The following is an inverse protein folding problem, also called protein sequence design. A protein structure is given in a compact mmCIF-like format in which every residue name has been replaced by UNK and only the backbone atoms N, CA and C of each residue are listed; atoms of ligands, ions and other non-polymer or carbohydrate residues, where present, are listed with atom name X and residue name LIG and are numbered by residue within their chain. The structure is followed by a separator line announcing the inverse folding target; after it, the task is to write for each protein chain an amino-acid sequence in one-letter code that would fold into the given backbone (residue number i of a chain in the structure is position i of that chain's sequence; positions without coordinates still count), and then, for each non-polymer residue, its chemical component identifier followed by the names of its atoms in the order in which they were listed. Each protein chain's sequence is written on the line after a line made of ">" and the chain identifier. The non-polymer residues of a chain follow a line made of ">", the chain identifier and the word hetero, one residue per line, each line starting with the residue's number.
data_IF_586013477968
#
_entry.id   IF_586013477968
#
_cell.length_a   1.000
_cell.length_b   1.000
_cell.length_c   1.000
_cell.angle_alpha   90.00
_cell.angle_beta   90.00
_cell.angle_gamma   90.00
#
_symmetry.space_group_name_H-M   'P 1'
#
loop_
_entity.id
_entity.type
_entity.pdbx_description
1 polymer ?
#
# COMPACT_ATOMS: atom_id res chain seq x y z
N UNK A 1 -19.15 22.08 -6.50
CA UNK A 1 -18.75 21.19 -7.77
C UNK A 1 -18.42 19.85 -7.12
N UNK A 2 -19.26 18.90 -7.59
CA UNK A 2 -19.66 17.58 -7.33
C UNK A 2 -18.43 16.52 -7.99
N UNK A 3 -16.67 16.60 -7.53
CA UNK A 3 -15.99 15.55 -8.39
C UNK A 3 -16.88 14.71 -8.84
N UNK A 4 -17.30 14.27 -10.51
CA UNK A 4 -17.00 12.99 -10.71
C UNK A 4 -15.96 12.04 -10.43
N UNK A 5 -15.98 10.90 -9.64
CA UNK A 5 -15.41 9.84 -9.66
C UNK A 5 -14.88 8.44 -10.66
N UNK A 6 -14.55 8.61 -11.51
CA UNK A 6 -14.53 7.17 -12.26
C UNK A 6 -14.86 5.93 -11.63
N UNK A 7 -15.60 4.88 -12.23
CA UNK A 7 -16.01 3.76 -11.61
C UNK A 7 -14.14 3.14 -11.33
N UNK A 8 -13.61 3.61 -12.13
CA UNK A 8 -12.24 2.49 -12.37
C UNK A 8 -11.25 3.10 -10.82
N UNK A 9 -11.72 4.46 -10.86
CA UNK A 9 -10.74 5.29 -9.83
C UNK A 9 -11.87 4.64 -8.62
N UNK A 10 -12.50 4.56 -7.99
CA UNK A 10 -13.72 4.19 -7.00
C UNK A 10 -12.90 2.56 -6.51
N UNK A 11 -12.73 1.58 -7.98
CA UNK A 11 -12.18 0.17 -7.39
C UNK A 11 -11.29 0.17 -7.21
N UNK A 12 -10.33 1.23 -7.41
CA UNK A 12 -8.54 1.43 -7.25
C UNK A 12 -8.58 1.81 -5.75
N UNK A 13 -9.27 2.94 -5.72
CA UNK A 13 -9.47 3.28 -4.10
C UNK A 13 -9.36 2.41 -2.98
N UNK A 14 -10.49 1.32 -3.27
CA UNK A 14 -11.18 0.19 -2.82
C UNK A 14 -9.81 -1.25 -2.63
N UNK A 15 -9.08 -1.67 -3.14
CA UNK A 15 -8.00 -2.09 -4.12
C UNK A 15 -6.80 -1.86 -3.39
N UNK A 16 -6.25 -3.29 -3.11
CA UNK A 16 -4.81 -3.89 -2.58
C UNK A 16 -4.50 -4.46 -3.42
N UNK A 17 -2.90 -4.54 -3.85
CA UNK A 17 -1.96 -5.13 -4.60
C UNK A 17 -1.15 -6.12 -3.38
N UNK A 18 -1.47 -7.73 -3.68
CA UNK A 18 -0.20 -8.57 -2.79
C UNK A 18 0.54 -9.05 -3.69
N UNK A 19 1.93 -9.12 -3.28
CA UNK A 19 2.83 -9.82 -3.13
C UNK A 19 3.33 -10.82 -2.63
N UNK A 20 3.97 -11.48 -3.67
CA UNK A 20 4.57 -13.05 -2.60
C UNK A 20 3.84 -13.96 -2.01
N UNK A 21 2.48 -14.03 -2.36
CA UNK A 21 1.61 -15.15 -2.13
C UNK A 21 1.68 -16.45 -3.08
N UNK A 22 1.92 -17.22 -2.89
CA UNK A 22 1.98 -18.79 -3.53
C UNK A 22 1.04 -18.86 -3.98
N UNK A 23 1.61 -19.26 -5.39
CA UNK A 23 0.18 -19.45 -6.50
C UNK A 23 0.02 -21.58 -6.64
N UNK A 24 -1.17 -21.62 -6.39
CA UNK A 24 -1.37 -23.18 -6.18
C UNK A 24 -1.08 -23.65 -7.73
N UNK A 25 -1.00 -24.70 -7.82
CA UNK A 25 -0.60 -25.72 -8.65
C UNK A 25 -1.30 -26.16 -9.57
N UNK A 26 -2.51 -26.58 -8.78
CA UNK A 26 -4.10 -27.47 -8.96
C UNK A 26 -4.27 -27.07 -10.63
N UNK A 27 -4.46 -28.18 -11.42
CA UNK A 27 -4.82 -28.52 -12.76
C UNK A 27 -5.99 -27.61 -13.13
N UNK A 28 -6.91 -27.55 -11.85
CA UNK A 28 -8.12 -26.86 -12.35
C UNK A 28 -7.72 -25.21 -12.09
N UNK A 29 -8.29 -24.44 -12.97
CA UNK A 29 -8.42 -23.24 -13.08
C UNK A 29 -9.27 -22.18 -12.31
N UNK A 30 -10.43 -23.26 -11.21
CA UNK A 30 -11.55 -22.68 -10.76
C UNK A 30 -10.96 -23.51 -9.30
N UNK A 31 -10.17 -24.25 -9.05
CA UNK A 31 -9.04 -24.60 -7.68
C UNK A 31 -7.79 -23.70 -7.42
N UNK A 32 -7.52 -22.98 -8.45
CA UNK A 32 -6.34 -21.86 -8.43
C UNK A 32 -6.98 -20.95 -8.02
N UNK A 33 -7.91 -20.08 -8.19
CA UNK A 33 -8.68 -19.07 -7.99
C UNK A 33 -10.08 -18.97 -6.64
N UNK A 34 -9.67 -20.46 -6.28
CA UNK A 34 -10.67 -20.32 -4.78
C UNK A 34 -9.81 -20.76 -3.84
N UNK A 35 -8.51 -21.27 -3.94
CA UNK A 35 -7.34 -21.21 -3.40
C UNK A 35 -6.44 -19.60 -2.94
N UNK A 36 -6.70 -19.41 -4.26
CA UNK A 36 -5.89 -17.33 -4.19
C UNK A 36 -6.84 -16.55 -2.97
N UNK A 37 -8.43 -17.16 -3.27
CA UNK A 37 -9.41 -15.89 -2.37
C UNK A 37 -9.35 -16.54 -0.78
N UNK A 38 -9.22 -18.21 -0.63
CA UNK A 38 -9.26 -18.69 0.67
C UNK A 38 -7.61 -17.77 1.85
N UNK A 39 -6.09 -18.19 0.41
CA UNK A 39 -5.07 -17.46 1.08
C UNK A 39 -5.46 -15.66 1.60
N UNK A 40 -6.48 -14.53 0.49
CA UNK A 40 -6.27 -13.63 0.91
C UNK A 40 -7.35 -13.28 2.10
N UNK A 41 -8.39 -14.34 2.33
CA UNK A 41 -9.02 -14.14 3.92
C UNK A 41 -8.49 -14.77 4.85
N UNK A 42 -7.88 -15.26 4.58
CA UNK A 42 -6.46 -15.72 6.28
C UNK A 42 -5.60 -14.29 5.95
N UNK A 43 -5.22 -14.07 5.16
CA UNK A 43 -4.50 -12.47 5.67
C UNK A 43 -5.49 -11.65 5.93
N UNK A 44 -6.04 -11.53 5.45
CA UNK A 44 -7.42 -10.42 6.18
C UNK A 44 -7.48 -10.88 7.77
N UNK A 45 -7.80 -11.67 7.77
CA UNK A 45 -8.04 -12.24 9.42
C UNK A 45 -6.97 -12.48 9.90
N UNK A 46 -6.03 -11.99 9.37
CA UNK A 46 -4.29 -11.74 10.66
C UNK A 46 -3.99 -10.49 10.48
N UNK A 47 -4.39 -9.79 9.73
CA UNK A 47 -4.48 -8.56 9.97
C UNK A 47 -5.63 -7.82 10.90
N UNK A 48 -7.07 -9.09 11.28
CA UNK A 48 -7.93 -8.15 11.93
C UNK A 48 -9.21 -7.92 10.77
N UNK A 49 -9.57 -7.74 9.67
CA UNK A 49 -9.94 -6.94 8.78
C UNK A 49 -11.26 -7.95 8.55
N UNK A 50 -12.40 -7.11 9.33
CA UNK A 50 -13.95 -7.86 9.23
C UNK A 50 -14.50 -7.60 7.93
N UNK A 51 -13.98 -8.09 6.94
CA UNK A 51 -14.56 -7.87 5.53
C UNK A 51 -14.04 -9.20 4.95
N UNK A 52 -14.91 -9.83 4.12
CA UNK A 52 -14.78 -10.48 2.95
C UNK A 52 -14.10 -9.95 1.42
N UNK A 53 -13.15 -10.24 0.93
CA UNK A 53 -12.73 -9.88 -0.32
C UNK A 53 -13.80 -9.62 -1.60
N UNK A 54 -14.05 -8.61 -2.47
CA UNK A 54 -15.33 -9.04 -3.15
C UNK A 54 -14.53 -9.47 -4.15
N UNK A 55 -13.40 -9.02 -5.29
CA UNK A 55 -12.66 -9.46 -6.04
C UNK A 55 -11.33 -9.64 -5.92
N UNK A 56 -11.12 -11.37 -6.33
CA UNK A 56 -9.43 -11.36 -6.41
C UNK A 56 -8.96 -11.91 -7.56
N UNK A 57 -7.84 -11.66 -7.95
CA UNK A 57 -7.40 -12.27 -9.28
C UNK A 57 -5.95 -12.09 -9.37
N UNK A 58 -5.12 -12.84 -10.14
CA UNK A 58 -3.56 -12.49 -10.38
C UNK A 58 -3.45 -11.34 -11.52
N UNK A 59 -2.33 -10.76 -11.50
CA UNK A 59 -2.18 -9.93 -12.61
C UNK A 59 -1.09 -10.47 -13.03
N UNK A 60 -0.84 -10.09 -14.78
CA UNK A 60 0.07 -10.34 -15.67
C UNK A 60 -0.47 -11.91 -16.08
N UNK A 61 0.53 -12.38 -17.45
CA UNK A 61 0.37 -13.26 -17.92
C UNK A 61 0.36 -14.31 -17.24
N UNK A 62 -0.32 -15.70 -17.83
CA UNK A 62 -0.26 -16.85 -16.94
C UNK A 62 0.74 -17.55 -16.38
N UNK A 63 0.68 -18.48 -15.67
CA UNK A 63 1.76 -19.35 -15.30
C UNK A 63 2.83 -19.34 -15.78
N UNK A 64 4.02 -18.59 -15.51
CA UNK A 64 5.34 -19.33 -15.91
C UNK A 64 6.31 -19.85 -15.54
N UNK A 65 5.99 -21.38 -15.78
CA UNK A 65 7.12 -22.10 -15.11
C UNK A 65 8.48 -21.71 -14.53
N UNK A 66 9.32 -20.71 -15.23
CA UNK A 66 10.46 -20.06 -15.16
C UNK A 66 10.48 -18.86 -14.35
N UNK A 67 9.31 -18.67 -13.69
CA UNK A 67 8.99 -17.31 -13.09
C UNK A 67 8.98 -18.12 -11.75
N UNK A 68 10.12 -16.99 -11.34
CA UNK A 68 10.59 -17.34 -9.65
C UNK A 68 9.92 -16.70 -8.69
N UNK A 69 8.95 -15.72 -9.25
CA UNK A 69 8.81 -14.90 -8.23
C UNK A 69 6.75 -15.20 -8.33
N UNK A 70 5.80 -15.56 -7.70
CA UNK A 70 4.27 -15.24 -7.66
C UNK A 70 3.60 -13.72 -8.00
N UNK A 71 2.87 -13.82 -9.12
CA UNK A 71 2.32 -12.97 -9.58
C UNK A 71 1.60 -12.05 -8.56
N UNK A 72 1.22 -11.16 -8.77
CA UNK A 72 1.04 -9.83 -8.19
C UNK A 72 -0.61 -10.35 -7.89
N UNK A 73 -1.99 -9.71 -6.91
CA UNK A 73 -2.63 -9.93 -6.48
C UNK A 73 -3.18 -9.47 -6.30
N UNK A 74 -4.39 -9.10 -7.33
CA UNK A 74 -5.35 -7.68 -6.97
C UNK A 74 -6.46 -8.36 -6.16
N UNK A 75 -6.56 -7.54 -5.07
CA UNK A 75 -7.70 -7.42 -4.15
C UNK A 75 -8.83 -6.29 -4.42
N UNK A 76 -9.64 -6.29 -4.27
CA UNK A 76 -11.38 -5.47 -4.52
C UNK A 76 -11.33 -5.43 -3.14
N UNK A 77 -11.60 -4.34 -2.47
CA UNK A 77 -12.83 -4.70 -0.97
C UNK A 77 -13.50 -4.15 -0.87
N UNK A 78 -15.15 -3.88 0.03
CA UNK A 78 -16.23 -3.85 -0.67
C UNK A 78 -16.56 -1.85 -0.09
N UNK A 79 -15.35 -1.43 0.34
CA UNK A 79 -14.88 -0.13 0.45
C UNK A 79 -14.07 0.13 0.78
N UNK A 80 -13.36 1.73 0.81
CA UNK A 80 -11.86 2.44 0.78
C UNK A 80 -11.52 1.90 2.25
N UNK A 81 -12.40 2.39 2.93
CA UNK A 81 -12.43 2.03 5.19
C UNK A 81 -11.63 0.56 5.17
N UNK A 82 -11.81 -0.39 4.30
CA UNK A 82 -11.48 -1.69 4.73
C UNK A 82 -10.19 -1.51 4.19
N UNK A 83 -9.59 -1.19 3.13
CA UNK A 83 -8.02 -0.74 2.65
C UNK A 83 -7.40 -0.14 3.27
N UNK A 84 -7.83 1.08 3.65
CA UNK A 84 -7.13 2.15 4.47
C UNK A 84 -6.97 1.37 5.94
N UNK A 85 -7.86 0.41 6.51
CA UNK A 85 -7.22 -0.50 8.13
C UNK A 85 -6.69 -1.17 7.55
N UNK A 86 -6.67 -2.46 6.93
CA UNK A 86 -5.60 -3.50 5.65
C UNK A 86 -4.38 -2.99 5.23
N UNK A 87 -4.05 -1.69 5.54
CA UNK A 87 -2.77 -1.01 4.93
C UNK A 87 -2.07 -0.43 6.41
N UNK A 88 -2.86 0.03 7.05
CA UNK A 88 -2.57 0.27 8.60
C UNK A 88 -2.46 -0.83 9.49
N UNK A 89 -3.02 -2.06 9.46
CA UNK A 89 -2.58 -3.30 10.12
C UNK A 89 -1.45 -3.80 9.34
N UNK A 90 -1.49 -4.10 8.08
CA UNK A 90 -0.08 -4.43 7.52
C UNK A 90 0.94 -3.49 7.89
N UNK A 91 1.07 -2.42 8.15
CA UNK A 91 2.45 -1.30 8.30
C UNK A 91 2.72 -1.77 9.78
N UNK A 92 2.04 -2.44 10.70
CA UNK A 92 1.66 -2.20 11.94
C UNK A 92 2.34 -3.59 12.53
N UNK A 93 1.70 -4.55 11.66
CA UNK A 93 1.78 -6.40 11.81
C UNK A 93 2.63 -6.70 10.93
N UNK A 94 3.03 -6.41 10.01
CA UNK A 94 4.21 -7.14 8.97
C UNK A 94 5.05 -8.12 9.11
N UNK A 95 5.91 -7.70 10.48
CA UNK A 95 6.64 -8.41 10.93
C UNK A 95 6.32 -9.56 11.60
N UNK A 96 5.52 -9.64 12.60
CA UNK A 96 4.89 -10.92 12.97
C UNK A 96 4.16 -11.56 12.17
N UNK A 97 3.54 -11.39 10.86
CA UNK A 97 2.82 -11.45 10.23
C UNK A 97 3.94 -12.94 9.22
N UNK A 98 4.90 -12.12 8.70
CA UNK A 98 5.93 -13.03 7.79
C UNK A 98 6.79 -13.71 9.03
N UNK A 99 6.85 -13.27 9.85
CA UNK A 99 7.76 -14.26 11.13
C UNK A 99 6.83 -15.46 11.73
N UNK A 100 5.36 -15.72 11.37
CA UNK A 100 4.76 -16.56 11.70
C UNK A 100 4.20 -17.66 10.83
N UNK A 101 4.64 -17.63 9.74
CA UNK A 101 4.28 -18.82 8.48
C UNK A 101 5.19 -18.50 7.69
N UNK A 102 6.11 -19.69 7.04
CA UNK A 102 7.15 -19.66 5.91
C UNK A 102 6.70 -19.20 4.65
N UNK A 103 5.42 -19.58 4.62
CA UNK A 103 4.63 -19.12 3.29
C UNK A 103 4.25 -17.80 3.29
N UNK A 104 3.79 -16.99 4.62
CA UNK A 104 3.85 -15.25 4.24
C UNK A 104 5.80 -14.72 4.52
N UNK A 105 6.26 -15.42 4.52
CA UNK A 105 7.47 -14.23 4.76
C UNK A 105 8.12 -13.51 4.16
N UNK A 106 7.52 -13.52 2.46
CA UNK A 106 7.67 -12.96 1.18
C UNK A 106 6.69 -11.89 1.14
N UNK A 107 5.57 -12.24 1.90
CA UNK A 107 4.16 -11.23 1.78
C UNK A 107 4.44 -9.64 1.63
N UNK A 108 4.47 -8.72 0.65
CA UNK A 108 4.43 -7.18 0.84
C UNK A 108 2.75 -6.70 0.38
N UNK A 109 2.15 -5.93 0.88
CA UNK A 109 0.49 -5.62 0.65
C UNK A 109 1.22 -3.64 0.39
N UNK A 110 0.53 -3.37 -1.05
CA UNK A 110 0.33 -2.11 -1.00
C UNK A 110 -1.37 -1.34 -1.78
N UNK A 111 -1.28 -0.45 -1.58
CA UNK A 111 -2.36 -0.21 -2.71
C UNK A 111 -2.42 -0.12 -4.11
N UNK A 112 -3.66 0.02 -4.87
CA UNK A 112 -3.54 -0.21 -6.14
C UNK A 112 -3.36 1.31 -6.20
N UNK A 113 -2.21 1.63 -7.45
CA UNK A 113 -1.65 3.02 -7.37
C UNK A 113 -2.03 3.09 -9.48
N UNK A 114 -1.64 4.71 -9.66
CA UNK A 114 -2.11 4.24 -11.55
C UNK A 114 -0.43 4.21 -11.80
N UNK A 115 -0.60 4.17 -12.99
CA UNK A 115 1.04 3.64 -13.77
C UNK A 115 1.82 5.11 -13.12
N UNK A 116 1.54 6.33 -13.16
CA UNK A 116 2.17 7.69 -12.56
C UNK A 116 2.64 7.67 -11.18
N UNK A 117 2.02 7.04 -10.51
CA UNK A 117 2.19 6.58 -9.06
C UNK A 117 3.03 5.80 -8.96
N UNK A 118 2.91 4.33 -9.50
CA UNK A 118 3.87 3.52 -9.42
C UNK A 118 5.04 3.86 -9.86
N UNK A 119 5.33 4.63 -10.76
CA UNK A 119 6.74 4.78 -11.72
C UNK A 119 7.54 5.46 -10.60
N UNK A 120 6.44 6.96 -10.29
CA UNK A 120 7.00 7.73 -8.53
C UNK A 120 8.03 6.93 -7.46
N UNK A 121 6.96 5.88 -7.27
CA UNK A 121 6.92 5.00 -5.52
C UNK A 121 8.04 4.43 -6.74
N UNK A 122 8.30 4.09 -7.42
CA UNK A 122 9.89 2.87 -8.25
C UNK A 122 10.99 4.00 -7.46
N UNK A 123 10.59 4.98 -8.53
CA UNK A 123 12.14 6.52 -8.18
C UNK A 123 12.04 6.90 -6.89
N UNK A 124 11.24 6.99 -5.82
CA UNK A 124 11.61 7.16 -4.75
C UNK A 124 12.05 6.14 -4.20
N UNK A 125 12.03 4.33 -4.17
CA UNK A 125 12.62 3.64 -3.36
C UNK A 125 13.54 3.51 -4.06
N UNK A 126 14.25 3.39 -5.24
CA UNK A 126 15.57 3.49 -6.08
C UNK A 126 16.51 4.20 -5.19
N UNK A 127 15.94 5.47 -5.45
CA UNK A 127 16.67 6.80 -4.91
C UNK A 127 16.91 6.31 -3.13
N UNK A 128 16.11 6.49 -2.33
CA UNK A 128 16.45 5.57 -0.98
C UNK A 128 17.58 4.61 -1.16
N UNK A 129 16.96 3.81 -1.78
CA UNK A 129 18.31 2.25 -2.13
C UNK A 129 19.36 2.89 -2.18
N UNK A 130 19.77 3.39 -2.99
CA UNK A 130 21.20 4.33 -3.77
C UNK A 130 21.55 5.10 -2.78
N UNK A 131 20.78 5.92 -1.78
CA UNK A 131 21.57 6.65 -0.40
C UNK A 131 21.74 5.78 0.88
N UNK A 132 21.19 4.31 0.80
CA UNK A 132 21.34 3.77 2.33
C UNK A 132 22.68 2.92 1.35
N UNK A 133 23.15 2.89 0.20
CA UNK A 133 24.34 1.92 -0.19
C UNK A 133 25.81 2.86 -0.31
N UNK A 134 25.46 4.35 -0.18
CA UNK A 134 26.39 5.18 -0.31
C UNK A 134 26.76 5.86 0.75
N UNK A 135 25.45 5.82 1.94
CA UNK A 135 26.12 6.58 3.53
C UNK A 135 26.34 5.59 4.63
N UNK A 136 25.30 4.95 4.21
CA UNK A 136 25.22 3.46 5.02
C UNK A 136 24.13 3.12 6.19
N UNK A 137 23.83 4.95 6.46
CA UNK A 137 22.29 5.46 6.93
C UNK A 137 21.07 5.15 6.40
N UNK A 138 20.27 5.08 7.47
CA UNK A 138 19.08 4.51 7.63
C UNK A 138 18.00 5.62 6.93
N UNK A 139 18.28 5.74 5.58
CA UNK A 139 17.03 6.15 4.90
C UNK A 139 15.79 5.62 5.15
N UNK A 140 14.74 6.34 4.44
CA UNK A 140 13.03 6.01 4.41
C UNK A 140 12.70 6.54 3.39
N UNK A 141 11.41 6.50 2.67
CA UNK A 141 10.67 6.60 2.10
C UNK A 141 9.28 7.31 3.07
N UNK A 142 9.02 8.36 3.55
CA UNK A 142 8.32 9.08 4.25
C UNK A 142 7.73 9.96 3.58
N UNK A 143 6.11 10.42 3.17
CA UNK A 143 4.79 11.09 2.94
C UNK A 143 5.49 11.45 1.80
N UNK A 144 6.35 11.22 0.40
CA UNK A 144 6.59 11.06 -0.76
C UNK A 144 8.28 11.80 -1.00
N UNK A 145 8.51 11.60 0.40
CA UNK A 145 10.08 12.38 0.32
C UNK A 145 11.11 11.45 0.89
N UNK A 146 12.38 11.19 0.97
CA UNK A 146 13.57 10.30 0.83
C UNK A 146 14.65 11.30 1.88
N UNK A 147 14.02 10.77 3.16
CA UNK A 147 14.65 11.56 4.32
C UNK A 147 14.92 10.33 5.12
N UNK A 148 16.04 10.50 6.18
CA UNK A 148 16.70 10.04 7.61
C UNK A 148 15.59 9.76 8.16
N UNK A 149 15.78 8.10 8.84
CA UNK A 149 14.81 7.94 10.04
C UNK A 149 14.70 9.07 11.27
N UNK A 150 15.73 9.62 11.51
CA UNK A 150 16.05 9.74 12.65
C UNK A 150 15.41 11.69 12.34
N UNK A 151 15.25 12.17 11.16
CA UNK A 151 14.39 13.27 10.89
C UNK A 151 13.05 13.36 10.60
N UNK A 152 12.30 11.94 10.67
CA UNK A 152 11.20 12.07 10.29
C UNK A 152 10.25 12.93 11.47
N UNK A 153 10.42 13.28 12.37
CA UNK A 153 9.56 13.86 13.18
C UNK A 153 10.15 15.75 12.95
N UNK A 154 11.01 15.86 12.74
CA UNK A 154 11.53 17.70 12.15
C UNK A 154 10.32 17.81 10.96
N UNK A 155 10.73 17.15 9.85
CA UNK A 155 9.86 16.17 8.74
C UNK A 155 8.31 16.76 8.88
N UNK A 156 7.36 15.77 9.85
CA UNK A 156 6.51 16.48 10.57
C UNK A 156 5.62 17.36 10.80
N UNK A 157 6.78 17.82 11.82
CA UNK A 157 5.87 19.36 12.47
C UNK A 157 6.39 20.53 10.84
N UNK A 158 6.90 20.33 9.97
CA UNK A 158 7.50 20.79 9.02
C UNK A 158 6.17 21.23 8.20
N UNK A 159 5.22 19.91 8.08
CA UNK A 159 4.31 19.71 6.92
C UNK A 159 2.94 20.33 7.82
N UNK A 160 3.26 20.38 9.45
CA UNK A 160 2.04 21.30 10.00
C UNK A 160 1.59 22.38 9.57
N UNK A 161 3.40 22.72 10.00
CA UNK A 161 3.15 24.51 9.86
C UNK A 161 2.55 25.03 8.22
N UNK A 162 3.18 24.03 7.23
CA UNK A 162 2.69 24.66 5.94
C UNK A 162 1.32 24.62 5.33
N UNK A 163 0.30 23.74 6.82
CA UNK A 163 -0.69 23.69 5.98
C UNK A 163 -1.91 24.78 6.60
N UNK A 164 -1.25 25.46 7.55
CA UNK A 164 -2.37 26.83 8.48
C UNK A 164 -2.17 27.66 7.45
N UNK A 165 -2.98 28.35 7.09
CA UNK A 165 -3.33 29.62 6.53
C UNK A 165 -2.54 30.90 7.33
N UNK A 166 -1.51 31.71 6.87
CA UNK A 166 -1.01 32.74 7.34
C UNK A 166 -2.69 33.50 8.17
N UNK A 167 -2.84 33.57 9.48
CA UNK A 167 -4.20 34.50 10.18
C UNK A 167 -3.59 36.05 9.67
N UNK A 168 -4.79 36.66 9.01
CA UNK A 168 -4.87 37.82 8.87
C UNK A 168 -4.84 38.69 9.79
N UNK A 169 -3.54 39.88 10.14
CA UNK A 169 -4.02 40.55 11.27
C UNK A 169 -5.31 41.50 11.24
N UNK A 170 -5.81 41.58 12.19
CA UNK A 170 -7.03 41.85 12.81
C UNK A 170 -6.91 43.36 12.45
N UNK A 171 -7.46 44.26 11.51
CA UNK A 171 -7.68 45.82 11.33
C UNK A 171 -8.92 46.31 12.06
N UNK A 172 -7.85 46.16 13.12
CA UNK A 172 -9.44 47.12 14.08
C UNK A 172 -9.17 48.25 13.83
N UNK A 173 -10.18 48.81 12.42
CA UNK A 173 -11.22 50.39 12.31
C UNK A 173 -11.48 50.85 13.57
N UNK A 174 -10.63 51.67 14.19
CA UNK A 174 -11.28 52.65 15.00
C UNK A 174 -12.25 54.09 14.19
N UNK A 175 -13.11 53.55 14.59
CA UNK A 175 -14.01 54.78 13.63
C UNK A 175 -14.87 55.72 15.20
N UNK A 176 -13.78 57.05 15.11
CA UNK A 176 -14.77 57.59 15.79
C UNK A 176 -15.88 58.28 15.35
#
# INVERSE_FOLDING_TARGET
>A
MSVEISTEELERQRSLVVMGLPESTDPLPSKRAAADKAQVSGLLDSLGIECGPSIVYRLGRSFNPTQKSARLLKVLLPARAFQRQALTAWRTKNNTIRSSASQLKNIQIRESLTREQLEERRRLHALCTGKRTKDGQDWIVYAGSVILRSEVHIFRQQMQTQSIPPSTPNTLSSKN
#
